data_IF_850509911323
#
_entry.id   IF_850509911323
#
_cell.length_a   1.000
_cell.length_b   1.000
_cell.length_c   1.000
_cell.angle_alpha   90.00
_cell.angle_beta   90.00
_cell.angle_gamma   90.00
#
_symmetry.space_group_name_H-M   'P 1'
#
loop_
_entity.id
_entity.type
_entity.pdbx_description
1 polymer ?
#
# COMPACT_ATOMS: atom_id res chain seq x y z
N UNK A 1 -79.43 -14.42 25.97
CA UNK A 1 -79.78 -14.71 27.60
C UNK A 1 -78.91 -15.08 28.65
N UNK A 2 -79.32 -14.29 29.92
CA UNK A 2 -77.79 -14.45 30.78
C UNK A 2 -76.94 -13.97 30.74
N UNK A 3 -76.54 -12.47 30.80
CA UNK A 3 -76.80 -11.72 32.17
C UNK A 3 -75.83 -11.76 33.30
N UNK A 4 -74.66 -11.33 33.46
CA UNK A 4 -74.35 -10.75 34.98
C UNK A 4 -72.91 -11.58 35.59
N UNK A 5 -71.96 -11.12 36.22
CA UNK A 5 -71.63 -9.83 36.96
C UNK A 5 -70.87 -9.08 37.16
N UNK A 6 -70.38 -7.89 37.63
CA UNK A 6 -69.76 -7.15 38.08
C UNK A 6 -68.98 -7.99 39.36
N UNK A 7 -67.91 -7.72 39.54
CA UNK A 7 -67.34 -7.39 41.04
C UNK A 7 -65.91 -6.80 40.97
N UNK A 8 -65.98 -5.90 41.35
CA UNK A 8 -64.80 -4.33 41.78
C UNK A 8 -64.39 -5.01 43.83
N UNK A 9 -63.29 -4.97 43.86
CA UNK A 9 -62.93 -5.07 45.25
C UNK A 9 -61.97 -3.72 45.12
N UNK A 10 -61.48 -2.98 45.65
CA UNK A 10 -60.64 -1.91 46.18
C UNK A 10 -60.29 -2.22 47.42
N UNK A 11 -58.57 -1.87 47.92
CA UNK A 11 -58.06 -1.51 49.04
C UNK A 11 -56.31 -2.40 49.26
N UNK A 12 -55.49 -1.87 49.35
CA UNK A 12 -55.02 -0.25 50.27
C UNK A 12 -54.05 -0.29 50.72
N UNK A 13 -52.99 1.24 50.62
CA UNK A 13 -51.79 0.99 50.78
C UNK A 13 -50.97 0.25 51.74
N UNK A 14 -49.84 -0.04 51.35
CA UNK A 14 -48.50 0.09 52.27
C UNK A 14 -47.38 0.45 52.13
N UNK A 15 -47.21 2.01 52.69
CA UNK A 15 -45.48 2.57 52.20
C UNK A 15 -44.61 1.28 53.45
N UNK A 16 -43.83 0.91 53.19
CA UNK A 16 -42.62 0.09 53.76
C UNK A 16 -41.24 0.77 53.22
N UNK A 17 -40.89 1.77 53.43
CA UNK A 17 -39.46 2.47 53.39
C UNK A 17 -38.67 1.35 54.07
N UNK A 18 -37.71 0.75 53.61
CA UNK A 18 -36.31 0.64 54.41
C UNK A 18 -34.77 0.59 53.52
N UNK A 19 -34.54 1.40 53.99
CA UNK A 19 -33.20 2.08 53.55
C UNK A 19 -31.86 0.22 53.84
N UNK A 20 -30.83 0.55 52.78
CA UNK A 20 -29.96 0.28 53.47
C UNK A 20 -28.82 -0.60 52.32
N UNK A 21 -27.72 -0.55 51.77
CA UNK A 21 -26.95 -1.07 51.41
C UNK A 21 -26.41 -1.22 50.13
N UNK A 22 -25.17 -0.24 50.13
CA UNK A 22 -24.45 -0.56 48.78
C UNK A 22 -23.63 -1.44 48.75
N UNK A 23 -24.09 -1.94 47.51
CA UNK A 23 -23.30 -3.12 47.04
C UNK A 23 -22.70 -2.57 45.87
N UNK A 24 -21.24 -2.46 45.54
CA UNK A 24 -20.47 -2.09 44.04
C UNK A 24 -21.18 -2.83 42.56
N UNK A 25 -21.72 -1.87 41.88
CA UNK A 25 -22.45 -2.06 40.52
C UNK A 25 -20.91 -1.61 40.06
N UNK A 26 -20.08 -2.85 39.49
CA UNK A 26 -19.47 -2.98 38.44
C UNK A 26 -20.21 -2.10 37.26
N UNK A 27 -19.68 -1.16 36.61
CA UNK A 27 -19.77 0.04 36.14
C UNK A 27 -19.52 -0.95 34.79
N UNK A 28 -20.56 -2.09 34.36
CA UNK A 28 -20.42 -2.33 33.19
C UNK A 28 -19.51 -1.21 31.78
N UNK A 29 -18.55 -0.91 31.42
CA UNK A 29 -18.12 0.17 30.34
C UNK A 29 -19.44 0.09 29.29
N UNK A 30 -20.45 1.40 28.96
CA UNK A 30 -21.07 1.06 28.01
C UNK A 30 -19.73 1.26 27.02
N UNK A 31 -19.87 -0.02 25.80
CA UNK A 31 -19.19 0.20 24.74
C UNK A 31 -19.50 1.12 24.51
N UNK A 32 -18.61 2.28 23.84
CA UNK A 32 -19.45 3.27 22.87
C UNK A 32 -19.82 3.34 21.83
N UNK A 33 -21.04 3.03 21.58
CA UNK A 33 -21.56 2.82 20.16
C UNK A 33 -20.54 3.15 19.19
N UNK A 34 -20.18 2.67 18.09
CA UNK A 34 -19.24 2.60 16.81
C UNK A 34 -20.00 3.80 16.23
N UNK A 35 -18.99 4.64 16.03
CA UNK A 35 -19.25 6.46 15.22
C UNK A 35 -20.29 6.10 13.62
N UNK A 36 -20.11 4.53 12.96
CA UNK A 36 -20.49 4.48 12.24
C UNK A 36 -19.24 3.57 11.15
N UNK A 37 -19.71 3.32 9.89
CA UNK A 37 -17.87 2.53 9.61
C UNK A 37 -17.35 3.57 8.46
N UNK A 38 -16.43 2.91 8.60
CA UNK A 38 -15.73 3.35 7.15
C UNK A 38 -15.41 2.36 5.87
N UNK A 39 -15.05 2.82 4.88
CA UNK A 39 -14.58 1.24 3.84
C UNK A 39 -13.79 1.29 2.79
N UNK A 40 -13.12 0.46 2.81
CA UNK A 40 -11.76 0.10 2.01
C UNK A 40 -12.22 -0.75 1.01
N UNK A 41 -11.69 -0.65 -0.72
CA UNK A 41 -12.03 -1.49 -1.49
C UNK A 41 -10.62 -1.51 -2.36
N UNK A 42 -10.08 -2.44 -2.55
CA UNK A 42 -9.18 -2.85 -3.48
C UNK A 42 -9.61 -3.46 -4.53
N UNK A 43 -9.19 -3.66 -5.81
CA UNK A 43 -9.43 -4.12 -7.16
C UNK A 43 -9.37 -5.73 -7.14
N UNK A 44 -8.39 -5.95 -5.97
CA UNK A 44 -8.47 -8.00 -5.57
C UNK A 44 -7.53 -7.85 -4.33
N UNK A 45 -7.91 -8.79 -3.50
CA UNK A 45 -7.07 -9.65 -2.90
C UNK A 45 -5.94 -10.44 -3.41
N UNK A 46 -5.17 -10.43 -4.31
CA UNK A 46 -4.33 -11.41 -4.49
C UNK A 46 -2.69 -10.61 -4.18
N UNK A 47 -3.13 -9.24 -4.56
CA UNK A 47 -2.26 -8.33 -4.09
C UNK A 47 -1.27 -8.15 -2.47
N UNK A 48 0.02 -8.86 -2.34
CA UNK A 48 0.35 -9.08 -1.03
C UNK A 48 0.60 -7.41 -0.21
N UNK A 49 0.88 -6.77 -0.79
CA UNK A 49 0.82 -5.62 -0.36
C UNK A 49 -0.37 -4.93 0.62
N UNK A 50 -1.14 -4.99 -0.50
CA UNK A 50 -2.56 -4.66 0.37
C UNK A 50 -3.20 -5.67 1.19
N UNK A 51 -3.06 -7.17 1.01
CA UNK A 51 -3.51 -7.85 2.24
C UNK A 51 -2.53 -7.12 3.49
N UNK A 52 -1.82 -6.97 3.32
CA UNK A 52 -0.45 -6.58 4.52
C UNK A 52 -0.79 -5.52 5.09
N UNK A 53 -1.59 -4.70 4.35
CA UNK A 53 -2.65 -3.02 4.47
C UNK A 53 -3.30 -3.27 5.57
N UNK A 54 -3.92 -4.44 5.32
CA UNK A 54 -5.25 -4.30 6.22
C UNK A 54 -5.59 -4.78 7.59
N UNK A 55 -4.42 -5.18 8.36
CA UNK A 55 -4.46 -5.08 9.79
C UNK A 55 -3.94 -3.83 10.33
N UNK A 56 -3.37 -3.13 9.42
CA UNK A 56 -2.92 -1.59 10.36
C UNK A 56 -3.91 -1.06 10.01
N UNK A 57 -4.47 -0.82 9.02
CA UNK A 57 -6.04 0.31 8.46
C UNK A 57 -6.97 -0.51 9.47
N UNK A 58 -7.57 -1.41 9.95
CA UNK A 58 -8.06 -1.98 10.77
C UNK A 58 -8.03 -1.34 11.85
N UNK A 59 -7.12 -1.87 12.47
CA UNK A 59 -6.48 -1.41 13.61
C UNK A 59 -6.57 0.00 14.28
N UNK A 60 -6.17 1.05 13.41
CA UNK A 60 -5.87 2.41 13.10
C UNK A 60 -7.98 2.96 13.12
N UNK A 61 -8.57 2.64 12.61
CA UNK A 61 -9.98 2.89 12.13
C UNK A 61 -10.78 2.01 13.90
N UNK A 62 -10.91 0.85 14.06
CA UNK A 62 -11.01 0.76 15.18
C UNK A 62 -10.76 1.65 16.40
N UNK A 63 -9.48 1.72 16.57
CA UNK A 63 -8.58 2.55 17.74
C UNK A 63 -9.38 4.38 17.37
N UNK A 64 -9.70 4.48 16.13
CA UNK A 64 -10.71 5.46 15.80
C UNK A 64 -11.95 5.59 16.28
N UNK A 65 -12.46 4.56 16.70
CA UNK A 65 -14.15 4.53 17.45
C UNK A 65 -14.93 4.09 16.10
N UNK A 66 -14.77 3.74 15.04
CA UNK A 66 -15.26 3.25 13.77
C UNK A 66 -15.52 1.60 13.46
N UNK A 67 -16.32 0.95 12.86
CA UNK A 67 -16.16 -0.38 11.83
C UNK A 67 -15.20 -0.24 10.73
N UNK A 68 -14.57 -1.13 10.51
CA UNK A 68 -13.68 -1.25 9.14
C UNK A 68 -14.21 -2.38 8.36
N UNK A 69 -15.04 -1.78 7.15
CA UNK A 69 -15.11 -2.64 6.21
C UNK A 69 -14.34 -2.88 4.85
N UNK A 70 -14.28 -3.91 3.95
CA UNK A 70 -13.69 -4.33 2.92
C UNK A 70 -14.00 -5.32 2.51
N UNK A 71 -14.10 -5.24 0.87
CA UNK A 71 -14.03 -5.89 -0.09
C UNK A 71 -13.17 -7.20 -0.85
N UNK A 72 -13.82 -7.86 -2.20
CA UNK A 72 -12.60 -8.56 -2.74
C UNK A 72 -12.94 -8.61 -4.05
N UNK A 73 -13.73 -7.61 -4.78
CA UNK A 73 -13.88 -7.69 -6.64
C UNK A 73 -13.27 -8.87 -7.09
N UNK A 74 -12.28 -8.73 -6.85
CA UNK A 74 -11.53 -9.93 -7.63
C UNK A 74 -11.48 -10.02 -9.26
N UNK A 75 -10.60 -8.63 -9.10
CA UNK A 75 -10.85 -7.40 -10.28
C UNK A 75 -11.69 -7.64 -11.63
N UNK A 76 -13.40 -7.90 -11.10
CA UNK A 76 -14.45 -7.60 -11.57
C UNK A 76 -14.88 -6.15 -11.15
N UNK A 77 -14.79 -5.04 -11.95
CA UNK A 77 -15.44 -3.84 -11.67
C UNK A 77 -17.06 -3.50 -11.45
N UNK A 78 -17.75 -4.65 -12.26
CA UNK A 78 -19.22 -4.39 -12.08
C UNK A 78 -19.49 -5.19 -10.45
N UNK A 79 -18.57 -5.84 -9.95
CA UNK A 79 -19.11 -6.20 -8.29
C UNK A 79 -18.46 -5.25 -7.70
N UNK A 80 -17.21 -4.71 -7.91
CA UNK A 80 -16.59 -3.34 -7.32
C UNK A 80 -17.89 -2.30 -6.90
N UNK A 81 -18.29 -1.81 -8.27
CA UNK A 81 -19.74 -1.17 -8.31
C UNK A 81 -20.60 -1.23 -7.14
N UNK A 82 -21.46 -2.74 -7.54
CA UNK A 82 -22.23 -3.50 -6.95
C UNK A 82 -22.08 -3.48 -4.89
N UNK A 83 -20.54 -3.36 -4.80
CA UNK A 83 -20.31 -3.42 -3.49
C UNK A 83 -20.44 -2.41 -2.70
N UNK A 84 -19.64 -1.07 -3.43
CA UNK A 84 -19.90 0.14 -3.19
C UNK A 84 -21.13 0.33 -3.23
N UNK A 85 -22.43 0.51 -3.72
CA UNK A 85 -23.98 0.64 -4.10
C UNK A 85 -24.47 -0.01 -2.77
N UNK A 86 -23.72 -1.59 -2.54
CA UNK A 86 -24.39 -1.80 -1.29
C UNK A 86 -24.16 -1.15 0.28
N UNK A 87 -22.72 -0.73 0.30
CA UNK A 87 -22.11 0.21 1.29
C UNK A 87 -23.17 1.59 1.65
N UNK A 88 -23.26 2.16 0.35
CA UNK A 88 -24.22 3.47 0.40
C UNK A 88 -25.52 3.38 0.91
N UNK A 89 -26.56 1.65 0.11
CA UNK A 89 -27.68 1.68 0.88
C UNK A 89 -27.27 1.43 2.89
N UNK A 90 -26.26 0.94 3.24
CA UNK A 90 -26.03 0.04 4.26
C UNK A 90 -26.13 1.34 5.63
N UNK A 91 -26.51 2.63 4.91
CA UNK A 91 -26.55 3.93 5.70
C UNK A 91 -25.72 4.01 7.21
N UNK A 92 -24.69 3.73 6.89
CA UNK A 92 -23.78 4.26 8.76
C UNK A 92 -22.42 4.18 7.89
N UNK A 93 -21.87 4.01 6.90
CA UNK A 93 -20.93 4.32 5.77
C UNK A 93 -20.72 5.62 6.18
N UNK A 94 -19.49 6.00 6.43
CA UNK A 94 -19.45 7.60 6.72
C UNK A 94 -18.01 8.01 6.06
N UNK A 95 -17.24 7.38 5.32
CA UNK A 95 -16.34 7.21 3.78
C UNK A 95 -15.81 6.31 3.60
N UNK A 96 -15.57 6.41 2.19
CA UNK A 96 -14.73 4.77 0.88
C UNK A 96 -13.98 5.43 0.56
N UNK A 97 -12.94 4.89 0.65
CA UNK A 97 -11.57 5.06 -0.08
C UNK A 97 -11.57 3.59 -1.12
N UNK A 98 -10.64 3.81 -2.10
CA UNK A 98 -10.69 2.54 -3.37
C UNK A 98 -9.21 2.82 -4.09
N UNK A 99 -9.20 1.50 -4.48
CA UNK A 99 -8.39 1.28 -5.58
C UNK A 99 -9.42 0.72 -6.64
N UNK A 100 -9.40 1.14 -7.61
CA UNK A 100 -10.34 1.28 -8.41
C UNK A 100 -9.72 0.03 -9.79
N UNK A 101 -10.65 -0.92 -10.36
CA UNK A 101 -10.43 -2.26 -11.17
C UNK A 101 -10.79 -1.19 -12.36
N UNK A 102 -11.27 -0.13 -12.44
CA UNK A 102 -11.77 0.56 -13.88
C UNK A 102 -11.87 1.98 -13.03
N UNK A 103 -11.22 2.73 -13.05
CA UNK A 103 -11.42 4.53 -12.62
C UNK A 103 -13.00 5.58 -13.51
N UNK A 104 -13.60 5.05 -14.48
CA UNK A 104 -14.32 5.24 -15.12
C UNK A 104 -15.62 4.93 -15.04
N UNK A 105 -15.36 2.88 -14.30
CA UNK A 105 -16.59 2.80 -13.86
C UNK A 105 -17.16 2.84 -12.69
N UNK A 106 -16.50 3.70 -11.90
CA UNK A 106 -16.51 4.34 -10.29
C UNK A 106 -17.26 5.50 -10.04
N UNK A 107 -17.04 6.47 -11.24
CA UNK A 107 -17.57 7.94 -11.45
C UNK A 107 -19.24 7.75 -10.92
N UNK A 108 -19.60 6.95 -11.36
CA UNK A 108 -21.37 6.90 -10.85
C UNK A 108 -21.45 6.56 -9.81
N UNK A 109 -20.49 5.72 -9.45
CA UNK A 109 -21.40 5.24 -7.94
C UNK A 109 -20.62 5.98 -6.97
N UNK A 110 -19.32 6.78 -7.30
CA UNK A 110 -18.54 7.91 -6.50
C UNK A 110 -19.66 8.92 -6.56
N UNK A 111 -20.41 9.67 -7.49
CA UNK A 111 -21.16 10.73 -7.26
C UNK A 111 -22.92 10.23 -6.53
N UNK A 112 -23.40 9.01 -6.74
CA UNK A 112 -24.20 8.46 -5.71
C UNK A 112 -23.70 8.89 -4.44
N UNK A 113 -22.62 8.14 -3.93
CA UNK A 113 -22.07 8.05 -2.29
C UNK A 113 -21.76 9.82 -2.03
N UNK A 114 -21.13 10.66 -2.72
CA UNK A 114 -21.00 12.02 -2.35
C UNK A 114 -22.33 13.10 -2.28
N UNK A 115 -23.67 12.58 -3.13
CA UNK A 115 -25.34 13.09 -3.37
C UNK A 115 -25.56 12.05 -1.41
N UNK A 116 -25.64 11.26 -1.26
CA UNK A 116 -25.46 11.02 -0.20
C UNK A 116 -24.43 11.76 1.59
N UNK A 117 -23.52 12.22 1.21
CA UNK A 117 -22.78 12.86 2.02
C UNK A 117 -21.80 12.03 2.68
N UNK A 118 -21.35 10.88 1.55
CA UNK A 118 -20.48 10.05 1.95
C UNK A 118 -19.29 10.73 1.13
N UNK A 119 -18.18 10.78 1.44
CA UNK A 119 -17.01 11.38 0.94
C UNK A 119 -15.90 10.41 0.40
N UNK A 120 -15.83 10.38 -0.81
CA UNK A 120 -14.85 8.99 -1.92
C UNK A 120 -13.38 9.55 -1.87
N UNK A 121 -12.51 8.88 -1.52
CA UNK A 121 -11.06 8.80 -1.27
C UNK A 121 -10.50 7.75 -2.39
N UNK A 122 -9.17 8.55 -3.41
CA UNK A 122 -8.50 7.18 -4.00
C UNK A 122 -7.36 6.83 -2.80
N UNK A 123 -6.91 5.73 -3.73
CA UNK A 123 -5.33 4.86 -2.84
C UNK A 123 -4.87 4.52 -4.35
N UNK A 124 -3.54 4.97 -5.07
CA UNK A 124 -2.78 4.68 -6.41
C UNK A 124 -3.56 5.45 -7.58
N UNK A 125 -5.23 5.68 -6.98
CA UNK A 125 -5.54 6.42 -8.44
C UNK A 125 -6.21 7.82 -8.17
N UNK A 126 -6.74 7.97 -9.19
CA UNK A 126 -7.84 9.17 -9.25
C UNK A 126 -9.06 9.08 -9.71
N UNK A 127 -10.13 9.60 -9.56
CA UNK A 127 -10.97 9.49 -10.86
C UNK A 127 -12.14 10.74 -9.95
N UNK A 128 -13.01 10.64 -11.08
CA UNK A 128 -14.30 12.31 -11.30
C UNK A 128 -14.90 12.11 -9.72
N UNK A 129 -14.89 13.33 -8.70
CA UNK A 129 -15.71 12.89 -8.04
C UNK A 129 -14.85 12.81 -6.73
N UNK A 130 -13.88 12.05 -6.79
CA UNK A 130 -12.83 11.90 -5.39
C UNK A 130 -12.05 12.95 -4.80
N UNK A 131 -12.33 13.08 -3.57
CA UNK A 131 -11.99 14.03 -2.90
C UNK A 131 -10.71 14.28 -2.52
N UNK A 132 -9.70 13.33 -2.26
CA UNK A 132 -8.55 13.47 -2.00
C UNK A 132 -7.90 11.64 -2.49
N UNK A 133 -6.98 11.88 -2.42
CA UNK A 133 -5.89 10.81 -2.63
C UNK A 133 -5.07 10.38 -2.16
N UNK A 134 -4.12 8.89 -1.36
CA UNK A 134 -3.31 8.49 -1.07
C UNK A 134 -2.35 7.97 -2.41
N UNK A 135 -0.63 8.71 -2.56
CA UNK A 135 0.06 7.80 -4.30
C UNK A 135 0.85 8.46 -3.83
N UNK A 136 2.25 7.28 -4.90
CA UNK A 136 3.63 7.50 -5.05
C UNK A 136 3.72 8.41 -6.00
N UNK A 137 4.79 9.26 -5.95
CA UNK A 137 5.14 10.00 -6.88
C UNK A 137 6.42 9.00 -7.58
N UNK A 138 5.97 8.82 -8.90
CA UNK A 138 6.37 7.45 -9.46
C UNK A 138 7.84 8.24 -10.26
N UNK A 139 8.07 9.63 -10.77
CA UNK A 139 8.67 9.97 -11.38
C UNK A 139 10.33 10.69 -10.41
N UNK A 140 9.54 10.72 -9.40
CA UNK A 140 10.45 11.27 -8.00
C UNK A 140 11.00 10.22 -7.47
N UNK A 141 10.23 8.94 -7.24
CA UNK A 141 10.64 7.72 -7.07
C UNK A 141 11.51 6.97 -7.87
N UNK A 142 11.43 7.05 -9.10
CA UNK A 142 12.56 6.77 -10.00
C UNK A 142 13.86 7.33 -9.93
N UNK A 143 13.92 8.52 -9.62
CA UNK A 143 14.47 9.57 -9.55
C UNK A 143 15.90 9.50 -8.32
N UNK A 144 14.80 9.11 -7.35
CA UNK A 144 15.65 8.76 -6.08
C UNK A 144 16.94 7.41 -6.21
N UNK A 145 15.98 6.13 -6.32
CA UNK A 145 16.33 4.70 -7.34
C UNK A 145 17.61 5.29 -7.92
N UNK A 146 17.57 6.44 -9.25
CA UNK A 146 18.19 6.70 -10.03
C UNK A 146 20.29 7.51 -9.37
N UNK A 147 19.51 8.43 -8.66
CA UNK A 147 20.26 9.60 -7.73
C UNK A 147 21.41 8.33 -6.97
N UNK A 148 20.82 7.23 -6.20
CA UNK A 148 21.43 6.73 -5.26
C UNK A 148 22.41 5.05 -5.94
N UNK A 149 21.84 5.12 -6.76
CA UNK A 149 23.10 4.14 -7.93
C UNK A 149 23.98 4.90 -8.81
N UNK A 150 23.50 6.02 -9.08
CA UNK A 150 24.91 6.69 -9.73
C UNK A 150 25.74 7.32 -8.56
N UNK A 151 25.52 7.87 -7.24
CA UNK A 151 26.78 7.69 -6.16
C UNK A 151 27.22 6.36 -5.92
N UNK A 152 26.78 5.00 -5.59
CA UNK A 152 27.16 4.19 -5.35
C UNK A 152 28.25 3.86 -6.82
N UNK A 153 27.92 3.91 -8.13
CA UNK A 153 28.69 3.65 -9.33
C UNK A 153 30.18 4.54 -9.25
N UNK A 154 29.76 6.14 -9.14
CA UNK A 154 30.79 7.17 -8.72
C UNK A 154 31.88 6.88 -7.89
N UNK A 155 31.38 6.46 -6.70
CA UNK A 155 32.13 5.91 -5.51
C UNK A 155 33.27 4.54 -5.97
N UNK A 156 32.25 3.85 -6.91
CA UNK A 156 33.40 2.11 -6.91
C UNK A 156 34.53 2.76 -8.29
N UNK A 157 33.56 3.17 -9.36
CA UNK A 157 33.81 3.53 -10.35
C UNK A 157 34.64 4.58 -10.78
N UNK A 158 34.23 5.51 -10.21
CA UNK A 158 34.72 6.79 -10.58
C UNK A 158 34.69 7.08 -12.40
N UNK A 159 35.19 6.90 -12.86
CA UNK A 159 35.37 7.54 -14.37
C UNK A 159 35.35 6.25 -15.40
N UNK A 160 35.48 5.22 -14.68
CA UNK A 160 35.52 4.17 -15.51
C UNK A 160 33.72 3.88 -16.47
N UNK A 161 33.92 3.58 -17.59
CA UNK A 161 32.92 3.13 -18.37
C UNK A 161 31.84 2.08 -17.35
N UNK A 162 30.61 1.96 -17.43
CA UNK A 162 29.69 1.02 -16.76
C UNK A 162 28.36 0.89 -17.42
N UNK A 163 28.25 -0.77 -17.90
CA UNK A 163 26.69 -1.03 -18.22
C UNK A 163 25.72 -0.88 -17.38
N UNK A 164 24.70 -0.59 -17.51
CA UNK A 164 23.81 -0.50 -16.53
C UNK A 164 22.48 -1.22 -16.92
N UNK A 165 21.78 -1.77 -16.99
CA UNK A 165 20.48 -2.54 -16.88
C UNK A 165 19.89 -1.93 -16.24
N UNK A 166 18.53 -1.44 -16.90
CA UNK A 166 17.23 -0.83 -16.23
C UNK A 166 15.90 -2.07 -16.90
N UNK A 167 15.44 -2.53 -15.25
CA UNK A 167 14.63 -3.34 -15.68
C UNK A 167 13.31 -2.68 -15.57
N UNK A 168 12.35 -2.37 -16.62
CA UNK A 168 11.48 -1.68 -16.46
C UNK A 168 10.33 -2.02 -17.41
N UNK A 169 8.69 -1.39 -17.26
CA UNK A 169 8.02 -2.12 -17.99
C UNK A 169 7.15 -0.54 -18.42
N UNK A 170 7.90 0.10 -19.72
CA UNK A 170 7.00 1.06 -20.31
C UNK A 170 5.99 1.52 -20.71
N UNK A 171 5.53 0.03 -20.74
CA UNK A 171 4.06 0.19 -21.46
C UNK A 171 3.06 0.75 -20.13
N UNK A 172 3.29 0.77 -19.14
CA UNK A 172 2.58 1.61 -18.01
C UNK A 172 2.54 2.70 -17.78
N UNK A 173 1.81 3.31 -17.15
CA UNK A 173 2.54 5.14 -16.82
C UNK A 173 3.75 5.07 -15.67
N UNK A 174 2.96 3.73 -14.66
CA UNK A 174 4.11 3.84 -13.38
C UNK A 174 5.43 3.60 -13.81
N UNK A 175 5.64 1.89 -14.56
CA UNK A 175 6.74 2.12 -15.16
C UNK A 175 7.49 2.48 -16.05
N UNK A 176 6.98 3.68 -16.99
CA UNK A 176 7.68 4.61 -17.41
C UNK A 176 8.44 6.19 -16.83
N UNK A 177 7.26 6.20 -16.06
CA UNK A 177 7.81 7.54 -15.07
C UNK A 177 8.81 6.95 -14.04
N UNK A 178 8.66 5.74 -13.38
CA UNK A 178 10.04 5.19 -12.96
C UNK A 178 11.29 5.57 -13.56
N UNK A 179 10.96 4.26 -14.63
CA UNK A 179 12.44 4.14 -15.94
C UNK A 179 12.68 5.63 -16.48
N UNK A 180 11.94 6.72 -16.33
CA UNK A 180 12.42 8.02 -16.91
C UNK A 180 12.87 8.83 -15.77
N UNK A 181 12.99 8.76 -14.47
CA UNK A 181 13.23 9.11 -13.35
C UNK A 181 14.65 8.73 -13.11
N UNK A 182 14.56 7.52 -13.02
CA UNK A 182 15.71 6.72 -13.52
C UNK A 182 17.14 7.27 -14.62
N UNK A 183 16.41 7.34 -15.15
CA UNK A 183 17.61 7.54 -16.74
C UNK A 183 17.91 9.08 -16.31
N UNK A 184 16.68 10.31 -16.04
CA UNK A 184 17.62 11.45 -15.42
C UNK A 184 18.09 11.45 -14.72
N UNK A 185 18.20 11.06 -13.75
CA UNK A 185 19.14 10.90 -12.38
C UNK A 185 20.36 10.47 -12.90
N UNK A 186 20.04 9.30 -13.52
CA UNK A 186 21.71 8.61 -14.50
C UNK A 186 22.88 9.93 -15.19
N UNK A 187 21.71 10.42 -16.25
CA UNK A 187 21.96 11.61 -16.93
C UNK A 187 22.68 12.34 -16.46
N UNK A 188 21.86 13.38 -15.45
CA UNK A 188 22.47 14.18 -14.77
C UNK A 188 23.73 14.46 -13.92
N UNK A 189 23.86 12.61 -13.35
CA UNK A 189 25.26 12.43 -12.64
C UNK A 189 26.31 12.29 -13.56
N UNK A 190 26.71 12.44 -14.75
CA UNK A 190 27.37 13.01 -15.99
C UNK A 190 28.31 11.74 -15.94
N UNK A 191 28.30 10.65 -15.20
CA UNK A 191 29.21 9.69 -16.03
C UNK A 191 29.11 8.80 -16.91
N UNK A 192 29.94 8.16 -17.43
CA UNK A 192 30.26 7.49 -18.37
C UNK A 192 29.48 6.01 -18.36
N UNK A 193 27.58 5.62 -19.11
CA UNK A 193 27.22 5.14 -18.34
C UNK A 193 26.71 4.61 -19.60
N UNK A 194 26.16 3.36 -20.53
CA UNK A 194 25.52 2.96 -21.50
C UNK A 194 24.02 2.14 -20.63
N UNK A 195 23.05 2.89 -20.85
CA UNK A 195 21.70 1.96 -20.32
C UNK A 195 21.53 1.40 -20.87
N UNK A 196 21.23 -0.15 -20.84
CA UNK A 196 20.05 -0.96 -21.60
C UNK A 196 18.94 -1.08 -20.54
N UNK A 197 17.75 -0.72 -21.61
CA UNK A 197 16.20 -1.08 -20.71
C UNK A 197 15.56 -2.42 -21.40
N UNK A 198 15.33 -3.00 -20.64
CA UNK A 198 14.93 -4.27 -20.69
C UNK A 198 13.32 -4.02 -20.01
N UNK A 199 12.00 -4.30 -21.26
CA UNK A 199 10.80 -4.53 -21.02
C UNK A 199 10.34 -5.97 -20.09
N UNK A 200 10.00 -5.92 -19.05
CA UNK A 200 9.47 -6.70 -18.35
C UNK A 200 8.62 -6.17 -17.40
N UNK A 201 8.08 -7.45 -16.84
CA UNK A 201 6.85 -7.21 -15.82
C UNK A 201 6.90 -8.11 -14.76
N UNK A 202 7.54 -9.46 -14.79
CA UNK A 202 7.26 -10.56 -13.69
C UNK A 202 8.66 -10.71 -13.52
N UNK A 203 9.00 -11.88 -12.54
CA UNK A 203 10.13 -12.61 -12.27
C UNK A 203 11.06 -13.42 -13.56
N UNK A 204 9.99 -14.05 -14.09
CA UNK A 204 10.47 -14.71 -15.19
C UNK A 204 11.00 -13.88 -16.49
N UNK A 205 10.59 -12.98 -16.80
CA UNK A 205 10.64 -11.46 -17.42
C UNK A 205 12.08 -11.24 -17.10
N UNK A 206 12.41 -11.18 -15.96
CA UNK A 206 13.59 -10.17 -15.30
C UNK A 206 14.66 -11.11 -15.55
N UNK A 207 14.68 -12.58 -14.86
CA UNK A 207 15.53 -13.56 -14.99
C UNK A 207 16.09 -13.54 -16.69
N UNK A 208 15.37 -13.45 -17.69
CA UNK A 208 15.16 -14.26 -18.91
C UNK A 208 16.10 -12.48 -19.41
N UNK A 209 15.98 -11.55 -18.99
CA UNK A 209 16.50 -10.18 -19.23
C UNK A 209 17.82 -10.26 -19.05
N UNK A 210 18.22 -10.46 -17.46
CA UNK A 210 19.66 -10.98 -17.38
C UNK A 210 20.53 -11.98 -18.20
N UNK A 211 19.87 -12.85 -18.53
CA UNK A 211 20.41 -13.50 -19.34
C UNK A 211 20.96 -12.72 -20.84
N UNK A 212 19.65 -12.45 -21.74
CA UNK A 212 19.87 -11.25 -22.54
C UNK A 212 21.19 -10.58 -22.31
N UNK A 213 21.38 -9.45 -21.27
CA UNK A 213 21.96 -8.45 -21.09
C UNK A 213 23.57 -9.06 -20.71
N UNK A 214 23.71 -10.13 -19.67
CA UNK A 214 25.00 -10.98 -19.99
C UNK A 214 25.89 -11.57 -21.29
N UNK A 215 24.60 -11.83 -22.05
CA UNK A 215 25.12 -12.56 -23.15
C UNK A 215 25.35 -11.27 -24.39
N UNK A 216 24.93 -10.40 -24.39
CA UNK A 216 25.17 -8.74 -25.76
C UNK A 216 26.16 -7.62 -24.68
N UNK A 217 26.14 -8.06 -23.40
CA UNK A 217 27.13 -7.23 -22.64
C UNK A 217 27.85 -7.56 -21.26
N UNK A 218 28.86 -8.56 -21.09
CA UNK A 218 29.07 -9.59 -20.17
C UNK A 218 29.63 -8.85 -19.01
N UNK A 219 29.76 -7.56 -19.22
CA UNK A 219 30.91 -6.76 -18.17
C UNK A 219 29.53 -5.65 -17.49
N UNK A 220 28.07 -5.97 -17.68
CA UNK A 220 27.12 -5.43 -16.88
C UNK A 220 27.16 -5.47 -15.08
N UNK A 221 27.40 -4.65 -14.92
CA UNK A 221 27.63 -4.32 -13.15
C UNK A 221 26.37 -4.00 -12.30
N UNK A 222 25.16 -2.79 -13.12
CA UNK A 222 24.49 -2.58 -12.83
C UNK A 222 23.05 -2.45 -13.11
N UNK A 223 22.31 -3.02 -12.31
CA UNK A 223 21.15 -3.49 -12.63
C UNK A 223 19.74 -2.82 -11.39
N UNK A 224 18.92 -2.29 -12.53
CA UNK A 224 18.31 -1.48 -11.32
C UNK A 224 16.90 -1.73 -11.70
N UNK A 225 15.95 -2.09 -11.05
CA UNK A 225 14.44 -2.57 -11.40
C UNK A 225 13.29 -1.53 -10.58
N UNK A 226 12.42 -1.51 -12.00
CA UNK A 226 11.31 -0.57 -11.65
C UNK A 226 10.58 -0.73 -10.20
N UNK A 227 10.73 -2.74 -10.12
CA UNK A 227 9.54 -2.80 -8.79
C UNK A 227 10.62 -4.29 -8.27
N UNK A 228 9.55 -5.11 -7.26
CA UNK A 228 10.70 -5.99 -6.73
C UNK A 228 10.57 -7.53 -7.82
N UNK A 229 9.52 -7.63 -8.25
CA UNK A 229 9.47 -8.71 -9.59
C UNK A 229 10.39 -9.46 -10.30
N UNK A 230 10.94 -7.89 -11.26
CA UNK A 230 11.77 -7.96 -12.02
C UNK A 230 13.13 -8.24 -11.37
N UNK A 231 13.14 -7.59 -10.10
CA UNK A 231 14.92 -7.54 -9.33
C UNK A 231 14.91 -8.93 -8.91
N UNK A 232 14.10 -9.46 -8.38
CA UNK A 232 13.87 -11.14 -7.81
C UNK A 232 14.51 -12.38 -8.98
N UNK A 233 13.95 -11.65 -9.84
CA UNK A 233 14.70 -12.38 -11.13
C UNK A 233 15.84 -12.51 -11.29
N UNK A 234 15.80 -11.24 -11.84
CA UNK A 234 17.54 -10.47 -11.85
C UNK A 234 18.43 -10.99 -10.61
N UNK A 235 17.86 -10.90 -9.50
CA UNK A 235 19.26 -11.72 -8.53
C UNK A 235 19.22 -13.24 -8.73
N UNK A 236 18.24 -13.64 -8.98
CA UNK A 236 18.36 -15.34 -9.13
C UNK A 236 19.09 -15.70 -10.30
N UNK A 237 19.22 -15.06 -11.93
CA UNK A 237 19.42 -14.99 -12.98
C UNK A 237 21.03 -14.94 -12.75
N UNK A 238 21.63 -13.78 -12.33
CA UNK A 238 23.00 -13.47 -11.46
C UNK A 238 23.60 -14.56 -10.79
N UNK A 239 22.84 -15.05 -9.77
CA UNK A 239 23.47 -16.16 -8.75
C UNK A 239 23.59 -17.37 -9.80
N UNK A 240 22.72 -17.65 -11.10
CA UNK A 240 22.95 -19.25 -11.74
C UNK A 240 24.08 -18.72 -12.86
N UNK A 241 23.75 -17.77 -13.15
CA UNK A 241 25.24 -16.95 -13.75
C UNK A 241 26.52 -17.34 -13.43
N UNK A 242 26.81 -17.11 -12.22
CA UNK A 242 28.22 -17.98 -11.32
C UNK A 242 28.87 -16.27 -10.56
N UNK A 243 27.98 -15.61 -10.58
CA UNK A 243 28.26 -13.89 -9.94
C UNK A 243 28.10 -14.20 -8.35
N UNK A 244 28.81 -13.86 -7.82
CA UNK A 244 28.77 -14.30 -6.51
C UNK A 244 27.97 -13.40 -5.71
N UNK A 245 27.20 -13.73 -4.44
CA UNK A 245 26.07 -12.84 -3.95
C UNK A 245 26.64 -11.88 -2.95
N UNK A 246 27.82 -12.19 -2.91
CA UNK A 246 28.76 -10.95 -2.19
C UNK A 246 29.60 -10.45 -3.14
N UNK A 247 29.39 -10.16 -4.27
CA UNK A 247 30.60 -9.39 -5.41
C UNK A 247 29.68 -8.05 -5.07
N UNK A 248 31.28 -7.59 -4.61
CA UNK A 248 30.90 -5.85 -3.98
C UNK A 248 31.53 -4.93 -5.18
N UNK A 249 31.75 -5.31 -6.44
CA UNK A 249 31.56 -4.72 -7.80
C UNK A 249 30.08 -4.86 -8.68
N UNK A 250 29.03 -5.69 -8.34
CA UNK A 250 27.88 -5.74 -8.80
C UNK A 250 27.22 -4.62 -7.55
N UNK A 251 25.83 -4.26 -8.27
CA UNK A 251 24.65 -3.26 -7.74
C UNK A 251 23.56 -4.04 -8.21
N UNK A 252 22.49 -4.61 -7.46
CA UNK A 252 21.11 -4.68 -7.54
C UNK A 252 20.55 -3.88 -6.84
N UNK A 253 19.38 -2.99 -7.39
CA UNK A 253 18.81 -1.92 -6.86
C UNK A 253 17.23 -2.11 -7.37
N UNK A 254 15.91 -2.05 -6.57
CA UNK A 254 14.78 -1.56 -6.88
C UNK A 254 13.92 -0.32 -6.01
N UNK A 255 13.13 -0.26 -6.52
CA UNK A 255 11.37 0.62 -6.21
C UNK A 255 10.49 -0.78 -5.58
N UNK A 256 9.48 -0.54 -4.97
CA UNK A 256 8.63 -1.63 -4.42
C UNK A 256 9.47 -2.56 -3.88
N UNK A 257 9.84 -2.86 -2.88
CA UNK A 257 10.69 -3.81 -2.12
C UNK A 257 10.05 -4.29 -1.00
N UNK A 258 9.84 -5.34 -0.66
CA UNK A 258 9.11 -6.47 0.19
C UNK A 258 9.88 -7.06 1.11
N UNK A 259 9.45 -7.77 2.26
CA UNK A 259 10.21 -8.00 3.09
C UNK A 259 10.88 -9.31 2.23
N UNK A 260 10.44 -9.99 1.43
CA UNK A 260 11.35 -11.00 0.41
C UNK A 260 12.88 -10.57 0.05
N UNK A 261 13.08 -9.37 0.08
CA UNK A 261 14.44 -8.74 -0.23
C UNK A 261 15.13 -8.37 0.72
N UNK A 262 14.10 -8.30 1.53
CA UNK A 262 15.01 -7.46 2.55
C UNK A 262 16.14 -8.54 3.58
N UNK A 263 15.85 -9.96 3.65
CA UNK A 263 16.78 -10.17 3.97
C UNK A 263 18.21 -10.60 3.36
N UNK A 264 18.39 -10.63 1.73
CA UNK A 264 18.80 -10.56 0.55
C UNK A 264 19.66 -9.25 0.95
N UNK A 265 18.87 -7.33 1.44
CA UNK A 265 19.74 -6.43 1.69
C UNK A 265 20.60 -6.08 2.79
N UNK A 266 20.29 -7.31 3.96
CA UNK A 266 20.48 -7.31 5.30
C UNK A 266 21.93 -8.12 4.90
N UNK A 267 22.06 -8.68 4.15
CA UNK A 267 23.33 -9.56 4.32
C UNK A 267 24.55 -9.07 3.62
N UNK A 268 25.59 -9.06 4.81
CA UNK A 268 26.88 -8.60 4.72
C UNK A 268 27.19 -8.57 3.04
N UNK A 269 27.93 -7.63 2.63
CA UNK A 269 27.96 -7.39 1.61
C UNK A 269 27.45 -7.80 -0.07
N UNK A 270 25.94 -8.07 0.54
CA UNK A 270 25.50 -8.60 -0.62
C UNK A 270 25.69 -7.39 -2.25
N UNK A 271 25.25 -8.24 -3.08
CA UNK A 271 25.28 -7.73 -4.21
C UNK A 271 23.69 -6.68 -4.44
N UNK A 272 22.63 -7.16 -3.81
CA UNK A 272 21.59 -6.31 -3.41
C UNK A 272 21.92 -5.39 -2.62
N UNK A 273 22.17 -3.96 -2.90
CA UNK A 273 22.88 -3.34 -2.20
C UNK A 273 21.89 -2.58 -1.29
N UNK A 274 20.40 -2.24 -2.07
CA UNK A 274 19.51 -1.22 -1.51
C UNK A 274 18.35 -1.59 -2.31
N UNK A 275 17.46 -1.16 -1.75
CA UNK A 275 15.48 -1.02 -2.38
C UNK A 275 15.25 0.32 -2.06
N UNK A 276 14.49 0.32 -1.92
CA UNK A 276 12.94 1.46 -2.09
C UNK A 276 11.88 0.54 -1.52
N UNK A 277 11.66 0.59 -0.18
CA UNK A 277 10.54 -0.09 0.67
C UNK A 277 9.12 0.77 0.54
N UNK A 278 7.90 0.12 -0.18
CA UNK A 278 6.97 0.14 0.31
C UNK A 278 6.27 -0.08 1.47
N UNK A 279 6.29 -0.01 2.43
CA UNK A 279 6.44 -0.28 4.62
C UNK A 279 4.47 -0.56 4.04
N UNK A 280 3.89 -1.98 4.38
CA UNK A 280 2.62 -2.01 4.63
C UNK A 280 2.00 -1.28 5.77
N UNK A 281 2.95 -1.06 6.72
CA UNK A 281 1.98 -0.62 7.90
C UNK A 281 1.58 1.27 7.47
N UNK A 282 2.84 1.66 7.07
CA UNK A 282 2.84 3.42 7.15
C UNK A 282 2.25 3.33 5.89
N UNK A 283 1.89 2.67 4.98
CA UNK A 283 1.06 2.77 3.78
C UNK A 283 -0.85 2.58 4.24
N UNK A 284 -1.34 1.42 5.20
CA UNK A 284 -2.15 1.14 5.78
C UNK A 284 -2.61 2.13 6.70
N UNK A 285 -1.87 2.84 7.73
CA UNK A 285 -2.10 3.67 8.92
C UNK A 285 -2.32 5.28 7.81
N UNK A 286 -1.46 5.88 7.07
CA UNK A 286 -1.89 7.20 6.01
C UNK A 286 -2.98 6.79 4.92
N UNK A 287 -3.69 5.64 4.96
CA UNK A 287 -4.96 5.60 4.43
C UNK A 287 -5.76 5.59 4.88
N UNK A 288 -5.58 4.98 6.37
CA UNK A 288 -6.82 5.02 7.51
C UNK A 288 -6.96 6.33 8.14
N UNK A 289 -5.80 7.05 8.35
CA UNK A 289 -6.12 8.46 8.77
C UNK A 289 -6.49 9.45 7.86
N UNK A 290 -6.50 8.97 6.54
CA UNK A 290 -7.18 10.13 5.81
C UNK A 290 -8.42 9.50 5.50
N UNK A 291 -8.43 8.62 5.72
CA UNK A 291 -10.75 7.75 5.35
C UNK A 291 -11.03 8.28 6.89
N UNK A 292 -10.25 8.55 7.94
CA UNK A 292 -11.03 8.78 9.41
C UNK A 292 -11.26 10.57 9.64
N UNK A 293 -10.41 11.05 8.31
CA UNK A 293 -10.23 12.39 8.61
C UNK A 293 -11.19 12.76 7.39
N UNK A 294 -11.88 12.29 6.68
CA UNK A 294 -12.78 12.38 5.43
C UNK A 294 -14.29 12.42 6.37
N UNK A 295 -14.22 11.14 7.10
CA UNK A 295 -15.39 10.60 8.09
C UNK A 295 -15.85 11.48 8.77
N UNK A 296 -15.12 12.40 9.65
CA UNK A 296 -15.32 12.90 10.35
C UNK A 296 -15.59 14.72 9.73
N UNK A 297 -15.87 14.52 9.15
CA UNK A 297 -15.73 15.56 8.03
C UNK A 297 -15.02 16.57 7.62
N UNK A 298 -13.46 16.60 7.82
CA UNK A 298 -12.30 17.46 7.87
C UNK A 298 -11.96 18.18 6.44
N UNK A 299 -11.25 19.17 6.45
CA UNK A 299 -10.98 18.75 5.01
C UNK A 299 -9.71 18.16 4.76
N UNK A 300 -10.05 17.33 3.50
CA UNK A 300 -8.82 16.34 3.11
C UNK A 300 -7.83 16.87 1.61
N UNK A 301 -6.98 16.64 1.95
CA UNK A 301 -5.81 16.53 0.50
C UNK A 301 -4.68 15.63 -0.28
N UNK A 302 -4.71 15.52 -1.04
CA UNK A 302 -4.13 14.45 -1.80
C UNK A 302 -2.66 14.07 -1.03
N UNK A 303 -2.12 13.18 -0.46
CA UNK A 303 -1.25 12.69 0.02
C UNK A 303 -0.35 11.81 -0.78
N UNK A 304 1.10 12.63 -1.04
CA UNK A 304 2.07 11.68 -1.54
C UNK A 304 2.89 11.02 -0.34
N UNK A 305 3.13 9.64 -0.36
CA UNK A 305 4.10 9.02 0.55
C UNK A 305 4.90 8.42 -0.07
N UNK A 306 6.03 9.01 -0.09
CA UNK A 306 7.66 8.66 0.12
C UNK A 306 7.70 7.27 0.26
N UNK A 307 8.56 6.61 -0.75
CA UNK A 307 9.17 5.06 -0.82
C UNK A 307 10.61 5.32 0.52
N UNK A 308 10.53 4.18 1.46
CA UNK A 308 11.42 4.16 2.16
C UNK A 308 12.68 3.62 2.03
N UNK A 309 14.22 4.38 2.05
CA UNK A 309 15.48 3.52 1.46
C UNK A 309 15.65 2.76 2.48
N UNK A 310 16.02 1.75 2.16
CA UNK A 310 16.72 0.42 2.92
C UNK A 310 17.77 -0.39 2.20
N UNK A 311 19.22 -0.44 3.11
CA UNK A 311 19.97 -0.99 3.14
C UNK A 311 20.50 -1.61 4.68
N UNK A 312 21.80 -2.46 4.14
CA UNK A 312 22.67 -3.46 4.99
C UNK A 312 22.78 -2.89 6.49
N UNK A 313 22.27 -1.37 6.10
CA UNK A 313 22.31 -0.86 7.72
C UNK A 313 21.47 -0.95 8.35
N UNK A 314 20.50 -0.65 8.03
CA UNK A 314 19.16 -0.74 8.37
C UNK A 314 17.67 -1.52 8.15
N UNK A 315 18.45 -2.78 7.04
CA UNK A 315 17.55 -3.93 6.75
C UNK A 315 16.73 -4.72 7.78
N UNK A 316 17.57 -4.83 8.88
CA UNK A 316 17.51 -5.60 9.91
C UNK A 316 16.03 -5.04 10.57
N UNK A 317 15.80 -3.14 11.00
CA UNK A 317 15.05 -2.40 11.40
C UNK A 317 13.40 -2.95 11.58
N UNK A 318 13.36 -3.08 9.76
CA UNK A 318 12.32 -3.22 8.85
C UNK A 318 11.93 -4.91 9.02
N UNK A 319 12.71 -5.89 8.87
CA UNK A 319 12.84 -7.15 9.01
C UNK A 319 11.95 -7.81 10.81
N UNK A 320 12.29 -6.71 11.48
CA UNK A 320 11.69 -6.58 12.95
C UNK A 320 10.71 -5.83 13.45
N UNK A 321 10.27 -5.21 12.44
CA UNK A 321 8.82 -4.92 12.64
C UNK A 321 7.79 -5.50 11.95
N UNK A 322 8.10 -6.37 10.96
CA UNK A 322 7.26 -7.17 10.40
C UNK A 322 7.05 -8.91 11.42
N UNK A 323 7.80 -8.67 12.43
CA UNK A 323 7.51 -10.24 13.42
C UNK A 323 6.72 -9.81 14.40
#
# INVERSE_FOLDING_TARGET
MKRLKIAAVTSAFAVLALSGCSTGGSATSEGDAAKGAVAMSFAGLDIQVWNDMLPFMEDTVEGAGYEFVTDDPKWNAQTQVSDWESWIVRGDIKAIMGYPVQSDAMVAVTQRASEMGIPVLGYGSTWDGVAAAVYFDHLADGKKLGEKAAEWIAERYGSEHVEVALLGYPDTDLGRLRGEGIKEALDEAGLDLNVNEHSVLNLDDGYSAVQNQLNAFPDTKVWLAVSNDPAQGAYQALIDSGVSPTDDGVLLANLDGTDAELDAVAGEGSLWRFIYLAPAREIGEANAELLISAAEGETVEDQILPLTFVDAANAEDYLLANQ
#
